data_IF_343805223960
#
_entry.id   IF_343805223960
#
_cell.length_a   1.000
_cell.length_b   1.000
_cell.length_c   1.000
_cell.angle_alpha   90.00
_cell.angle_beta   90.00
_cell.angle_gamma   90.00
#
_symmetry.space_group_name_H-M   'P 1'
#
loop_
_entity.id
_entity.type
_entity.pdbx_description
1 polymer ?
#
# COMPACT_ATOMS: atom_id res chain seq x y z
N UNK A 1 -16.72 14.27 -20.57
CA UNK A 1 -16.85 12.84 -20.33
C UNK A 1 -16.30 12.01 -22.09
N UNK A 2 -16.86 11.99 -23.05
CA UNK A 2 -16.15 11.36 -23.75
C UNK A 2 -14.72 11.32 -24.30
N UNK A 3 -14.17 12.06 -23.99
CA UNK A 3 -12.68 12.35 -23.99
C UNK A 3 -11.70 11.43 -23.14
N UNK A 4 -12.65 11.63 -21.67
CA UNK A 4 -11.93 11.08 -21.14
C UNK A 4 -12.01 9.59 -21.02
N UNK A 5 -13.20 8.71 -21.63
CA UNK A 5 -13.51 7.35 -22.20
C UNK A 5 -12.83 7.13 -23.39
N UNK A 6 -12.38 7.85 -24.36
CA UNK A 6 -11.42 7.71 -25.06
C UNK A 6 -10.08 7.57 -24.74
N UNK A 7 -9.52 8.50 -24.11
CA UNK A 7 -7.93 7.92 -23.65
C UNK A 7 -8.02 6.71 -22.63
N UNK A 8 -8.89 6.35 -21.75
CA UNK A 8 -8.90 5.39 -20.72
C UNK A 8 -9.02 4.29 -21.58
N UNK A 9 -10.00 3.49 -22.38
CA UNK A 9 -9.46 2.75 -23.17
C UNK A 9 -8.83 2.70 -24.32
N UNK A 10 -8.49 3.91 -24.43
CA UNK A 10 -7.22 3.75 -25.66
C UNK A 10 -5.95 3.36 -24.70
N UNK A 11 -5.70 3.78 -23.80
CA UNK A 11 -4.45 3.46 -23.37
C UNK A 11 -4.33 2.27 -22.42
N UNK A 12 -5.19 1.24 -22.37
CA UNK A 12 -5.36 0.35 -21.93
C UNK A 12 -5.64 -1.20 -22.91
N UNK A 13 -6.20 -0.54 -23.94
CA UNK A 13 -5.93 -0.99 -25.09
C UNK A 13 -4.54 -1.40 -25.35
N UNK A 14 -3.40 -0.65 -25.54
CA UNK A 14 -2.05 -0.45 -25.47
C UNK A 14 -1.04 -1.66 -24.57
N UNK A 15 -1.61 -1.55 -23.61
CA UNK A 15 -1.04 -2.76 -22.36
C UNK A 15 -0.74 -1.73 -21.32
N UNK A 16 -0.94 -0.47 -21.27
CA UNK A 16 0.24 0.34 -20.29
C UNK A 16 -0.34 -0.37 -18.68
N UNK A 17 0.14 -0.17 -17.47
CA UNK A 17 -0.26 -0.69 -16.76
C UNK A 17 -1.49 0.45 -16.16
N UNK A 18 -2.52 -0.18 -15.20
CA UNK A 18 -3.63 0.77 -15.20
C UNK A 18 -3.32 1.81 -14.12
N UNK A 19 -3.01 1.98 -13.13
CA UNK A 19 -2.01 3.37 -12.31
C UNK A 19 -1.89 4.52 -14.02
N UNK A 20 -0.60 3.97 -14.69
CA UNK A 20 -0.23 5.18 -16.02
C UNK A 20 -1.82 5.52 -16.43
N UNK A 21 -2.74 4.21 -16.81
CA UNK A 21 -3.90 5.01 -17.56
C UNK A 21 -4.36 5.45 -16.62
N UNK A 22 -4.92 5.49 -15.33
CA UNK A 22 -6.03 6.77 -14.85
C UNK A 22 -5.29 7.82 -14.26
N UNK A 23 -3.68 8.03 -14.54
CA UNK A 23 -3.09 9.19 -14.19
C UNK A 23 -3.45 10.25 -15.51
N UNK A 24 -3.16 9.46 -16.93
CA UNK A 24 -3.42 10.25 -17.74
C UNK A 24 -4.89 10.63 -17.71
N UNK A 25 -5.64 9.83 -17.83
CA UNK A 25 -7.59 10.15 -18.12
C UNK A 25 -7.71 10.88 -16.81
N UNK A 26 -7.52 10.98 -16.02
CA UNK A 26 -7.76 12.19 -14.92
C UNK A 26 -7.27 13.29 -15.10
N UNK A 27 -6.01 13.41 -15.27
CA UNK A 27 -5.49 14.94 -15.87
C UNK A 27 -6.65 15.15 -16.78
N UNK A 28 -6.68 14.39 -18.13
CA UNK A 28 -7.58 14.85 -19.23
C UNK A 28 -9.19 15.14 -19.16
N UNK A 29 -9.43 14.61 -17.77
CA UNK A 29 -10.50 14.98 -17.16
C UNK A 29 -11.11 16.26 -15.75
N UNK A 30 -9.98 16.07 -15.59
CA UNK A 30 -9.40 17.65 -14.75
C UNK A 30 -9.36 19.18 -15.69
N UNK A 31 -8.82 18.74 -17.00
CA UNK A 31 -8.86 19.54 -17.86
C UNK A 31 -10.30 20.26 -18.37
N UNK A 32 -10.79 19.16 -18.84
CA UNK A 32 -11.86 19.30 -19.11
C UNK A 32 -13.10 19.26 -18.41
N UNK A 33 -13.10 19.69 -17.15
CA UNK A 33 -13.89 20.39 -15.72
C UNK A 33 -13.99 21.38 -15.71
N UNK A 34 -12.57 22.11 -15.44
CA UNK A 34 -12.18 23.38 -14.84
C UNK A 34 -11.32 23.97 -15.71
N UNK A 35 -10.38 23.37 -16.49
CA UNK A 35 -9.00 24.06 -17.32
C UNK A 35 -7.80 24.06 -16.71
N UNK A 36 -7.27 25.11 -16.50
CA UNK A 36 -5.88 25.50 -15.82
C UNK A 36 -5.96 25.15 -14.51
N UNK A 37 -6.83 25.84 -13.78
CA UNK A 37 -7.63 26.59 -12.22
C UNK A 37 -7.66 24.78 -11.51
N UNK A 38 -7.98 23.69 -12.01
CA UNK A 38 -8.13 22.43 -11.50
C UNK A 38 -6.72 21.39 -12.02
N UNK A 39 -5.69 21.96 -12.78
CA UNK A 39 -4.30 21.49 -12.88
C UNK A 39 -3.76 21.22 -11.65
N UNK A 40 -4.09 22.64 -10.71
CA UNK A 40 -3.46 22.55 -9.76
C UNK A 40 -4.00 21.61 -8.50
N UNK A 41 -5.49 21.32 -8.33
CA UNK A 41 -5.71 19.82 -7.79
C UNK A 41 -4.60 18.93 -8.09
N UNK A 42 -4.00 18.38 -9.22
CA UNK A 42 -3.15 16.95 -10.14
C UNK A 42 -2.67 16.99 -8.80
N UNK A 43 -1.44 17.79 -8.44
CA UNK A 43 -0.24 16.83 -7.82
C UNK A 43 -0.83 17.08 -5.97
N UNK A 44 -2.52 18.13 -5.53
CA UNK A 44 -2.46 17.61 -4.34
C UNK A 44 -3.20 16.35 -3.84
N UNK A 45 -4.10 15.96 -5.19
CA UNK A 45 -4.63 15.12 -4.96
C UNK A 45 -3.63 13.59 -5.12
N UNK A 46 -2.46 13.76 -5.97
CA UNK A 46 -1.73 12.70 -6.04
C UNK A 46 -0.68 12.52 -4.12
N UNK A 47 -0.70 13.59 -3.81
CA UNK A 47 0.23 13.72 -2.19
C UNK A 47 -1.02 13.27 -1.07
N UNK A 48 -2.54 13.51 -1.42
CA UNK A 48 -3.72 13.02 -0.77
C UNK A 48 -3.29 11.59 -0.82
N UNK A 49 -3.22 10.84 -1.85
CA UNK A 49 -3.46 9.72 -1.96
C UNK A 49 -1.70 9.10 -1.36
N UNK A 50 -0.67 8.90 -1.04
CA UNK A 50 0.67 8.79 -0.69
C UNK A 50 -0.01 8.78 0.71
N UNK A 51 -0.80 10.05 1.37
CA UNK A 51 -1.18 10.13 2.77
C UNK A 51 -2.27 8.77 3.33
N UNK A 52 -1.91 7.94 2.82
CA UNK A 52 -2.76 6.33 3.09
C UNK A 52 -2.28 5.98 4.48
N UNK A 53 -2.72 5.76 5.54
CA UNK A 53 -2.39 5.32 6.65
C UNK A 53 -1.73 4.39 6.80
N UNK A 54 -1.58 3.49 5.68
CA UNK A 54 -1.06 2.50 4.70
C UNK A 54 0.29 2.32 4.46
N UNK A 55 0.55 3.72 3.99
CA UNK A 55 2.10 4.30 3.75
C UNK A 55 2.83 4.61 4.57
N UNK A 56 2.41 5.26 5.85
CA UNK A 56 2.52 5.78 7.00
C UNK A 56 2.61 4.45 8.09
N UNK A 57 1.94 3.70 8.01
CA UNK A 57 2.08 2.18 9.04
C UNK A 57 2.99 1.30 8.46
N UNK A 58 3.31 1.13 7.60
CA UNK A 58 4.42 -0.02 6.77
C UNK A 58 5.99 0.49 7.78
N UNK A 59 6.51 2.07 7.65
CA UNK A 59 7.66 1.85 8.59
C UNK A 59 7.64 2.11 9.70
N UNK A 60 6.15 2.17 10.37
CA UNK A 60 6.32 2.03 11.45
C UNK A 60 5.95 0.56 12.41
N UNK A 61 5.42 -0.12 11.25
CA UNK A 61 5.53 -1.62 11.91
C UNK A 61 7.00 -2.26 11.49
N UNK A 62 7.31 -1.88 10.59
CA UNK A 62 9.17 -2.07 10.27
C UNK A 62 10.18 -1.47 11.59
N UNK A 63 9.44 -0.35 11.88
CA UNK A 63 10.72 -0.04 13.46
C UNK A 63 10.25 -0.21 14.63
N UNK A 64 8.71 -0.88 14.77
CA UNK A 64 8.45 -1.63 15.86
C UNK A 64 9.22 -3.21 15.65
N UNK A 65 9.10 -3.52 14.46
CA UNK A 65 9.68 -5.03 14.18
C UNK A 65 10.88 -4.85 15.17
N UNK A 66 11.66 -4.02 14.65
CA UNK A 66 13.20 -3.70 14.93
C UNK A 66 13.35 -3.47 16.21
N UNK A 67 12.44 -2.46 16.92
CA UNK A 67 12.75 -2.29 18.10
C UNK A 67 11.79 -3.68 19.01
N UNK A 68 10.98 -4.49 18.66
CA UNK A 68 11.00 -5.63 19.68
C UNK A 68 12.23 -6.70 19.15
N UNK A 69 12.96 -7.05 18.02
CA UNK A 69 14.45 -7.92 17.80
C UNK A 69 15.49 -7.51 18.44
N UNK A 70 15.08 -6.11 19.03
CA UNK A 70 16.88 -5.35 19.89
C UNK A 70 16.37 -5.78 21.10
N UNK A 71 15.24 -5.72 21.80
CA UNK A 71 14.81 -5.56 23.32
C UNK A 71 14.30 -6.82 23.82
N UNK A 72 14.75 -7.68 22.49
CA UNK A 72 14.82 -9.36 22.79
C UNK A 72 13.20 -9.29 23.15
N UNK A 73 12.28 -8.48 22.74
CA UNK A 73 10.93 -8.77 23.32
C UNK A 73 10.22 -10.24 22.20
N UNK A 74 10.80 -10.25 20.99
CA UNK A 74 10.63 -11.23 20.15
C UNK A 74 10.36 -12.56 20.60
N UNK A 75 11.95 -12.37 21.31
CA UNK A 75 12.68 -13.85 22.16
C UNK A 75 11.39 -14.41 23.34
N UNK A 76 11.18 -13.27 23.83
CA UNK A 76 10.51 -13.38 24.92
C UNK A 76 9.32 -13.98 24.67
N UNK A 77 8.69 -13.62 23.85
CA UNK A 77 7.36 -13.75 23.27
C UNK A 77 7.29 -15.48 22.71
N UNK A 78 8.56 -15.70 22.27
CA UNK A 78 9.03 -16.86 21.74
C UNK A 78 8.88 -18.20 22.75
N UNK A 79 9.87 -17.69 23.67
CA UNK A 79 9.56 -18.63 24.76
C UNK A 79 8.56 -18.91 25.88
N UNK A 80 7.99 -17.75 25.69
CA UNK A 80 6.51 -17.94 26.56
C UNK A 80 5.67 -18.52 25.82
N UNK A 81 5.78 -18.44 24.44
CA UNK A 81 4.81 -19.70 23.43
C UNK A 81 5.30 -20.62 23.63
N UNK A 82 6.97 -21.29 23.37
CA UNK A 82 7.11 -22.22 23.55
C UNK A 82 7.10 -23.28 25.44
N UNK A 83 7.13 -21.89 25.89
CA UNK A 83 6.42 -22.76 27.59
C UNK A 83 4.56 -23.25 27.43
N UNK A 84 4.10 -22.72 26.55
CA UNK A 84 2.92 -23.28 26.79
C UNK A 84 2.34 -24.53 25.23
N UNK A 85 3.25 -24.54 24.44
CA UNK A 85 3.24 -25.42 23.24
C UNK A 85 4.09 -26.58 23.14
N UNK A 86 5.56 -26.30 23.61
CA UNK A 86 6.44 -26.55 23.15
C UNK A 86 6.32 -28.31 23.96
N UNK A 87 5.80 -28.46 24.57
CA UNK A 87 5.17 -29.54 24.98
C UNK A 87 4.64 -30.82 24.44
N UNK A 88 4.25 -29.96 23.24
CA UNK A 88 3.45 -30.95 22.03
C UNK A 88 4.58 -30.96 20.78
N UNK A 89 5.17 -32.50 20.75
CA UNK A 89 5.99 -32.14 19.40
C UNK A 89 5.49 -31.59 18.29
N UNK A 90 6.46 -30.56 17.61
CA UNK A 90 6.01 -29.34 16.50
C UNK A 90 5.03 -28.56 16.48
N UNK A 91 4.63 -28.09 18.33
CA UNK A 91 4.07 -27.00 18.41
C UNK A 91 3.95 -25.75 18.02
N UNK A 92 5.58 -25.25 17.79
CA UNK A 92 5.91 -23.82 17.36
C UNK A 92 6.22 -24.25 15.81
N UNK A 93 6.20 -25.22 14.82
CA UNK A 93 6.17 -25.53 13.72
C UNK A 93 4.88 -25.41 12.74
N UNK A 94 3.59 -25.43 13.31
CA UNK A 94 2.50 -25.50 13.05
C UNK A 94 1.83 -23.89 12.42
N UNK A 95 2.83 -23.01 13.37
CA UNK A 95 2.66 -21.35 13.05
C UNK A 95 3.62 -20.44 12.50
N UNK A 96 4.59 -21.85 11.75
CA UNK A 96 5.92 -21.48 10.53
C UNK A 96 5.19 -21.15 8.90
N UNK A 97 4.17 -22.06 9.14
CA UNK A 97 3.60 -22.74 7.77
C UNK A 97 2.52 -22.04 7.76
N UNK A 98 1.92 -20.64 7.72
CA UNK A 98 1.15 -20.15 6.75
C UNK A 98 1.78 -18.79 6.02
#
# INVERSE_FOLDING_TARGET
MTIVALIFFGLMLVGLPVGYVLGVAGVAGLIQVGGENFLAMAPKRFFEGLDLFTFMAMPFFIMAGEIMNRTGITNKIVEFADSLVGHMRGGLAHTNMV
#
